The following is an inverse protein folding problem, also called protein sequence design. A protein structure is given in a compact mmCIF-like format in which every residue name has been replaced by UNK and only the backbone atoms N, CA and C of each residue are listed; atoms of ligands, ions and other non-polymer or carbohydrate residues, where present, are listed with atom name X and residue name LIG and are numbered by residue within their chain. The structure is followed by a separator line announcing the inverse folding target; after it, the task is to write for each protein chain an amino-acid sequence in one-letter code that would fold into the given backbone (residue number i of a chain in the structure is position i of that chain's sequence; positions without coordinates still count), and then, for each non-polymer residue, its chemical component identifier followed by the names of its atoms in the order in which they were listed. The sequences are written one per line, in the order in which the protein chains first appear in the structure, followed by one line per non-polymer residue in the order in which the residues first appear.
data_IF_760077476756
#
_entry.id   IF_760077476756
#
_cell.length_a   1.000
_cell.length_b   1.000
_cell.length_c   1.000
_cell.angle_alpha   90.00
_cell.angle_beta   90.00
_cell.angle_gamma   90.00
#
_symmetry.space_group_name_H-M   'P 1'
#
loop_
_entity.id
_entity.type
_entity.pdbx_description
1 polymer ?
#
# COMPACT_ATOMS: atom_id res chain seq x y z
N UNK A 1 0.42 0.48 42.72
CA UNK A 1 -0.82 0.32 42.00
C UNK A 1 -1.59 1.88 41.95
N UNK A 2 -1.58 2.23 41.02
CA UNK A 2 -2.81 3.40 40.71
C UNK A 2 -4.02 3.14 40.69
N UNK A 3 -4.69 3.46 41.61
CA UNK A 3 -6.38 3.70 41.49
C UNK A 3 -7.10 4.66 40.80
N UNK A 4 -8.08 4.78 40.12
CA UNK A 4 -9.20 5.43 39.65
C UNK A 4 -8.84 6.92 40.45
N UNK A 5 -9.05 7.21 41.42
CA UNK A 5 -8.95 7.86 42.51
C UNK A 5 -7.59 8.88 42.49
N UNK A 6 -6.31 8.02 42.07
CA UNK A 6 -5.24 8.45 41.73
C UNK A 6 -4.97 9.22 40.55
N UNK A 7 -6.09 8.43 39.84
CA UNK A 7 -5.75 8.90 38.30
C UNK A 7 -6.71 10.19 37.88
N UNK A 8 -7.75 10.31 39.12
CA UNK A 8 -8.82 11.69 38.98
C UNK A 8 -7.95 12.34 39.46
N UNK A 9 -7.42 12.35 40.66
CA UNK A 9 -6.26 13.63 41.03
C UNK A 9 -4.87 13.86 40.19
N UNK A 10 -4.63 13.32 39.25
CA UNK A 10 -3.59 13.38 38.28
C UNK A 10 -4.27 14.75 37.29
N UNK A 11 -5.35 13.71 36.93
CA UNK A 11 -5.56 14.76 35.76
C UNK A 11 -6.41 16.18 36.20
N UNK A 12 -7.03 16.18 37.32
CA UNK A 12 -7.35 17.52 38.31
C UNK A 12 -6.17 18.27 38.28
N UNK A 13 -4.94 17.98 38.65
CA UNK A 13 -3.97 18.52 38.56
C UNK A 13 -3.22 18.62 37.66
N UNK A 14 -3.35 17.92 36.94
CA UNK A 14 -2.24 17.97 35.46
C UNK A 14 -3.64 18.48 33.77
N UNK A 15 -4.09 19.41 33.87
CA UNK A 15 -4.86 19.94 32.78
C UNK A 15 -4.72 19.51 31.59
N UNK A 16 -3.35 19.81 31.35
CA UNK A 16 -3.00 19.87 29.85
C UNK A 16 -3.15 18.04 29.62
N UNK A 17 -2.88 17.35 30.81
CA UNK A 17 -2.94 15.49 30.54
C UNK A 17 -4.15 15.20 29.95
N UNK A 18 -5.25 15.54 30.51
CA UNK A 18 -6.66 15.35 30.91
C UNK A 18 -6.97 15.88 29.32
N UNK A 19 -6.79 17.05 28.83
CA UNK A 19 -7.03 17.42 27.65
C UNK A 19 -6.77 16.68 26.13
N UNK A 20 -5.35 16.02 26.25
CA UNK A 20 -4.91 15.30 25.81
C UNK A 20 -5.82 13.97 25.78
N UNK A 21 -6.23 13.05 26.64
CA UNK A 21 -6.61 12.17 27.35
C UNK A 21 -8.10 11.90 26.57
N UNK A 22 -8.88 12.93 26.65
CA UNK A 22 -10.14 13.53 26.51
C UNK A 22 -9.84 13.43 24.91
N UNK A 23 -9.14 14.19 24.40
CA UNK A 23 -8.86 13.92 22.37
C UNK A 23 -8.68 12.67 22.14
N UNK A 24 -8.23 12.25 22.53
CA UNK A 24 -7.73 10.71 22.35
C UNK A 24 -8.71 9.59 22.44
N UNK A 25 -9.59 9.59 23.50
CA UNK A 25 -10.84 9.07 23.39
C UNK A 25 -12.02 9.60 22.62
N UNK A 26 -11.82 10.66 22.28
CA UNK A 26 -13.11 11.22 21.20
C UNK A 26 -12.32 10.99 19.78
N UNK A 27 -10.81 10.79 19.89
CA UNK A 27 -10.57 10.34 18.44
C UNK A 27 -10.85 9.11 18.15
N UNK A 28 -9.96 8.23 18.61
CA UNK A 28 -9.66 6.59 18.91
C UNK A 28 -10.86 5.77 19.43
N UNK A 29 -11.68 6.47 20.38
CA UNK A 29 -13.10 5.69 20.57
C UNK A 29 -13.71 5.07 19.44
N UNK A 30 -14.30 6.10 18.51
CA UNK A 30 -15.41 5.82 17.42
C UNK A 30 -15.05 4.78 16.83
N UNK A 31 -13.19 5.15 16.49
CA UNK A 31 -12.75 4.21 15.22
C UNK A 31 -12.54 2.97 15.66
N UNK A 32 -12.47 2.62 17.37
CA UNK A 32 -12.54 1.42 17.71
C UNK A 32 -13.94 0.68 18.09
N UNK A 33 -14.95 1.15 18.04
CA UNK A 33 -16.11 0.46 17.94
C UNK A 33 -16.97 0.78 16.68
N UNK A 34 -16.77 1.11 15.74
CA UNK A 34 -16.18 0.88 14.03
C UNK A 34 -15.57 -0.46 13.53
N UNK A 35 -14.48 -0.31 14.10
CA UNK A 35 -13.98 -1.52 13.55
C UNK A 35 -14.48 -3.00 14.21
N UNK A 36 -14.96 -2.82 15.53
CA UNK A 36 -15.98 -3.89 16.08
C UNK A 36 -17.05 -4.20 15.26
N UNK A 37 -18.01 -2.82 14.73
CA UNK A 37 -19.16 -3.08 14.27
C UNK A 37 -18.76 -3.70 12.92
N UNK A 38 -17.57 -3.24 11.90
CA UNK A 38 -17.23 -3.73 10.62
C UNK A 38 -17.01 -5.30 10.82
N UNK A 39 -16.49 -5.56 12.04
CA UNK A 39 -16.14 -7.40 12.26
C UNK A 39 -17.71 -8.00 12.25
N UNK A 40 -17.92 -7.52 13.27
CA UNK A 40 -19.22 -8.16 13.38
C UNK A 40 -20.27 -8.11 12.06
N UNK A 41 -20.46 -7.31 11.18
CA UNK A 41 -20.81 -7.13 10.02
C UNK A 41 -20.58 -8.20 9.19
N UNK A 42 -19.22 -8.47 8.47
CA UNK A 42 -18.79 -8.91 8.06
C UNK A 42 -18.56 -10.98 8.66
N UNK A 43 -18.45 -11.01 10.25
CA UNK A 43 -18.99 -12.53 10.63
C UNK A 43 -20.38 -13.09 10.31
N UNK A 44 -21.11 -11.85 10.08
CA UNK A 44 -22.65 -12.33 10.02
C UNK A 44 -23.14 -12.38 8.36
N UNK A 45 -22.54 -12.16 7.39
CA UNK A 45 -22.42 -11.98 6.34
C UNK A 45 -22.70 -13.54 5.89
N UNK A 46 -23.54 -13.67 4.69
CA UNK A 46 -23.75 -15.09 3.94
C UNK A 46 -22.58 -15.24 3.32
N UNK A 47 -22.33 -16.45 3.34
CA UNK A 47 -21.15 -16.61 2.11
C UNK A 47 -21.40 -16.58 1.24
N UNK A 48 -22.54 -15.90 0.08
CA UNK A 48 -22.93 -15.43 -1.09
C UNK A 48 -22.17 -14.39 -0.99
N UNK A 49 -22.99 -13.38 0.08
CA UNK A 49 -22.33 -12.17 0.01
C UNK A 49 -21.21 -11.51 0.42
N UNK A 50 -20.41 -12.87 0.73
CA UNK A 50 -18.89 -12.55 0.85
C UNK A 50 -18.20 -12.90 0.19
N UNK A 51 -18.70 -13.96 -1.20
CA UNK A 51 -18.34 -14.37 -2.54
C UNK A 51 -18.60 -13.44 -3.34
N UNK A 52 -19.68 -12.73 -3.32
CA UNK A 52 -19.93 -11.21 -4.22
C UNK A 52 -18.74 -10.20 -3.81
N UNK A 53 -19.10 -10.13 -2.57
CA UNK A 53 -18.47 -8.85 -2.09
C UNK A 53 -16.47 -9.00 -2.49
N UNK A 54 -15.92 -9.97 -2.11
CA UNK A 54 -14.68 -10.52 -2.59
C UNK A 54 -14.54 -9.83 -4.54
N UNK A 55 -15.48 -10.37 -4.97
CA UNK A 55 -15.45 -10.13 -6.76
C UNK A 55 -15.62 -8.67 -6.89
N UNK A 56 -16.14 -7.63 -6.50
CA UNK A 56 -16.81 -6.54 -6.22
C UNK A 56 -15.15 -5.79 -5.93
N UNK A 57 -14.32 -6.47 -4.70
CA UNK A 57 -12.61 -5.94 -4.28
C UNK A 57 -12.10 -6.19 -5.57
N UNK A 58 -12.12 -6.95 -6.34
CA UNK A 58 -11.16 -7.55 -7.69
C UNK A 58 -11.28 -6.39 -8.79
N UNK A 59 -12.72 -5.83 -8.49
CA UNK A 59 -13.16 -5.08 -9.76
C UNK A 59 -12.56 -3.86 -9.54
N UNK A 60 -12.40 -3.48 -8.15
CA UNK A 60 -11.47 -2.27 -7.61
C UNK A 60 -10.33 -1.46 -8.73
N UNK A 61 -9.61 -2.38 -9.07
CA UNK A 61 -8.47 -2.07 -10.31
C UNK A 61 -9.29 -1.87 -11.79
N UNK A 62 -9.89 -1.67 -11.96
CA UNK A 62 -10.74 -0.94 -13.22
C UNK A 62 -11.18 0.40 -13.09
N UNK A 63 -10.42 1.38 -14.11
CA UNK A 63 -10.38 2.71 -13.82
C UNK A 63 -11.47 3.14 -14.66
N UNK A 64 -12.49 4.24 -14.71
CA UNK A 64 -13.11 4.87 -15.41
C UNK A 64 -12.82 4.99 -17.29
N UNK A 65 -11.49 5.55 -16.89
CA UNK A 65 -10.66 5.68 -18.55
C UNK A 65 -10.75 4.73 -19.39
N UNK A 66 -10.60 3.14 -18.60
CA UNK A 66 -10.90 1.38 -18.88
C UNK A 66 -12.30 1.20 -19.48
N UNK A 67 -12.78 1.56 -18.65
CA UNK A 67 -14.51 1.36 -19.14
C UNK A 67 -14.65 2.26 -20.60
N UNK A 68 -14.64 3.41 -20.52
CA UNK A 68 -15.41 4.15 -21.83
C UNK A 68 -14.35 3.77 -23.13
N UNK A 69 -13.01 3.47 -22.75
CA UNK A 69 -11.84 2.68 -23.82
C UNK A 69 -13.29 1.68 -24.28
N UNK A 70 -13.02 0.87 -23.51
CA UNK A 70 -13.25 -0.34 -23.75
C UNK A 70 -15.04 -0.91 -24.06
N UNK A 71 -15.89 0.41 -24.14
CA UNK A 71 -17.08 0.55 -24.85
C UNK A 71 -17.06 0.64 -26.53
N UNK A 72 -15.69 0.87 -26.31
CA UNK A 72 -15.43 1.48 -28.09
C UNK A 72 -15.30 -0.20 -28.93
N UNK A 73 -15.04 -1.41 -27.72
CA UNK A 73 -15.10 -2.70 -28.59
C UNK A 73 -16.31 -3.65 -28.67
N UNK A 74 -16.10 -4.13 -29.91
CA UNK A 74 -17.48 -4.86 -30.24
C UNK A 74 -17.62 -5.97 -29.48
N UNK A 75 -16.58 -6.32 -28.96
CA UNK A 75 -16.64 -7.54 -28.28
C UNK A 75 -17.26 -7.60 -26.91
N UNK A 76 -16.68 -6.33 -25.91
CA UNK A 76 -17.63 -5.74 -24.87
C UNK A 76 -18.52 -5.27 -24.86
N UNK A 77 -18.93 -4.83 -25.94
CA UNK A 77 -20.80 -4.52 -26.25
C UNK A 77 -21.09 -5.74 -25.99
N UNK A 78 -21.14 -6.80 -26.65
CA UNK A 78 -21.55 -8.24 -26.71
C UNK A 78 -21.72 -8.62 -25.47
N UNK A 79 -20.62 -9.27 -24.74
CA UNK A 79 -20.72 -9.18 -23.45
C UNK A 79 -21.81 -8.38 -22.72
N UNK A 80 -21.99 -7.06 -22.74
CA UNK A 80 -22.23 -6.61 -22.27
C UNK A 80 -23.70 -6.73 -22.14
N UNK A 81 -24.41 -7.06 -23.89
CA UNK A 81 -25.31 -7.81 -23.85
C UNK A 81 -25.64 -8.89 -23.12
N UNK A 82 -25.16 -9.41 -23.12
CA UNK A 82 -25.29 -10.79 -22.35
C UNK A 82 -25.59 -10.71 -20.47
N UNK A 83 -24.81 -9.79 -20.36
CA UNK A 83 -24.97 -9.41 -18.33
C UNK A 83 -26.24 -9.18 -18.55
N UNK A 84 -26.76 -8.36 -19.71
CA UNK A 84 -28.36 -7.24 -19.50
C UNK A 84 -29.09 -8.57 -19.34
N UNK A 85 -28.99 -9.63 -20.58
CA UNK A 85 -29.86 -10.60 -20.57
C UNK A 85 -30.01 -11.50 -19.20
N UNK A 86 -28.67 -11.79 -18.89
CA UNK A 86 -28.93 -12.35 -17.55
C UNK A 86 -29.13 -11.38 -15.99
N UNK A 87 -29.94 -10.71 -15.92
CA UNK A 87 -29.99 -9.42 -15.48
C UNK A 87 -31.57 -9.51 -15.46
N UNK A 88 -32.13 -9.61 -16.72
CA UNK A 88 -33.33 -9.78 -17.30
C UNK A 88 -33.82 -11.63 -16.98
N UNK A 89 -33.35 -12.20 -16.21
CA UNK A 89 -33.91 -13.83 -15.81
C UNK A 89 -32.92 -14.84 -16.66
N UNK A 90 -32.04 -14.58 -17.57
CA UNK A 90 -31.52 -15.57 -18.56
C UNK A 90 -30.30 -16.00 -17.69
N UNK A 91 -30.06 -16.78 -16.51
CA UNK A 91 -29.07 -17.15 -15.96
C UNK A 91 -27.94 -18.22 -16.55
N UNK A 92 -28.75 -18.97 -17.81
CA UNK A 92 -28.04 -20.02 -18.45
C UNK A 92 -27.15 -19.11 -18.98
N UNK A 93 -27.42 -17.55 -19.41
CA UNK A 93 -26.33 -17.27 -20.25
C UNK A 93 -24.81 -17.03 -19.43
N UNK A 94 -24.32 -17.29 -17.92
CA UNK A 94 -23.46 -17.39 -17.23
C UNK A 94 -22.78 -18.33 -17.94
N UNK A 95 -23.15 -19.52 -18.13
CA UNK A 95 -22.08 -20.63 -18.84
C UNK A 95 -21.30 -19.97 -20.17
N UNK A 96 -22.17 -19.04 -21.04
CA UNK A 96 -21.38 -18.55 -22.17
C UNK A 96 -21.02 -16.82 -21.54
N UNK A 97 -20.89 -16.48 -20.93
CA UNK A 97 -20.21 -15.69 -20.22
C UNK A 97 -18.70 -15.99 -19.63
N UNK A 98 -18.84 -17.53 -19.04
CA UNK A 98 -17.55 -18.06 -18.46
C UNK A 98 -16.77 -18.40 -19.56
N UNK A 99 -17.07 -18.84 -20.67
CA UNK A 99 -16.34 -19.90 -21.45
C UNK A 99 -15.81 -19.06 -22.44
N UNK A 100 -16.73 -17.37 -22.61
CA UNK A 100 -15.79 -16.05 -22.92
C UNK A 100 -14.47 -15.79 -22.27
N UNK A 101 -14.81 -15.88 -20.90
CA UNK A 101 -13.62 -14.95 -19.63
C UNK A 101 -12.56 -16.06 -19.57
N UNK A 102 -12.35 -17.62 -20.05
CA UNK A 102 -11.57 -18.17 -19.58
C UNK A 102 -10.93 -18.58 -21.00
N UNK A 103 -11.57 -18.76 -21.84
CA UNK A 103 -10.83 -17.70 -23.43
C UNK A 103 -10.08 -16.78 -23.45
N UNK A 104 -10.27 -15.65 -22.90
CA UNK A 104 -9.41 -14.66 -22.91
C UNK A 104 -8.51 -14.48 -22.03
N UNK A 105 -8.97 -15.04 -20.89
CA UNK A 105 -7.44 -15.56 -19.81
C UNK A 105 -6.94 -16.26 -20.64
N UNK A 106 -7.21 -17.45 -21.10
CA UNK A 106 -5.53 -18.19 -21.66
C UNK A 106 -4.64 -17.49 -22.60
N UNK A 107 -5.39 -16.45 -23.33
CA UNK A 107 -4.56 -15.76 -24.83
C UNK A 107 -3.97 -14.69 -24.02
N UNK A 108 -4.53 -13.79 -22.35
CA UNK A 108 -3.96 -12.93 -21.96
C UNK A 108 -2.77 -13.56 -21.06
N UNK A 109 -2.97 -15.10 -20.77
CA UNK A 109 -2.01 -15.68 -19.74
C UNK A 109 -0.89 -16.18 -21.01
N UNK A 110 -0.61 -16.40 -22.55
CA UNK A 110 0.39 -16.84 -23.24
C UNK A 110 0.74 -15.81 -23.58
N UNK A 111 0.28 -14.22 -23.99
CA UNK A 111 0.91 -13.46 -23.99
C UNK A 111 2.07 -12.62 -23.39
N UNK A 112 1.28 -12.93 -21.85
CA UNK A 112 2.86 -12.47 -21.21
C UNK A 112 3.70 -13.58 -20.46
N UNK A 113 3.00 -14.60 -21.05
CA UNK A 113 4.35 -15.72 -20.34
C UNK A 113 5.38 -15.26 -22.18
N UNK A 114 4.75 -14.73 -23.05
CA UNK A 114 5.68 -14.87 -24.09
C UNK A 114 6.78 -13.21 -23.64
N UNK A 115 6.26 -12.38 -23.33
CA UNK A 115 6.62 -11.16 -22.99
C UNK A 115 7.56 -11.42 -21.65
N UNK A 116 6.85 -12.42 -21.01
CA UNK A 116 8.65 -12.51 -19.58
C UNK A 116 9.44 -13.38 -20.36
N UNK A 117 9.29 -14.16 -21.37
CA UNK A 117 10.41 -15.19 -21.90
C UNK A 117 11.36 -14.58 -22.73
N UNK A 118 10.71 -13.33 -23.10
CA UNK A 118 11.62 -12.45 -23.98
C UNK A 118 12.36 -11.38 -23.44
N UNK A 119 11.89 -10.83 -22.17
CA UNK A 119 12.26 -10.16 -21.03
C UNK A 119 13.47 -10.95 -20.67
N UNK A 120 13.67 -11.94 -19.94
CA UNK A 120 14.25 -13.35 -19.63
C UNK A 120 15.60 -13.60 -20.55
N UNK A 121 15.20 -13.52 -21.70
CA UNK A 121 16.26 -14.10 -23.20
C UNK A 121 16.98 -12.55 -22.92
N UNK A 122 16.19 -11.21 -22.80
CA UNK A 122 17.09 -10.31 -22.77
C UNK A 122 18.18 -10.08 -22.06
N UNK A 123 17.97 -10.41 -20.83
CA UNK A 123 18.70 -10.34 -19.96
C UNK A 123 19.56 -11.40 -19.43
N UNK A 124 19.82 -12.81 -20.48
CA UNK A 124 20.58 -13.58 -20.49
C UNK A 124 22.23 -13.02 -20.99
N UNK A 125 23.08 -13.81 -20.29
CA UNK A 125 24.44 -13.60 -20.92
C UNK A 125 24.71 -13.56 -22.55
N UNK A 126 25.61 -12.87 -23.18
CA UNK A 126 26.14 -12.97 -24.36
C UNK A 126 26.21 -14.34 -24.97
N UNK A 127 27.04 -15.32 -24.46
CA UNK A 127 27.10 -16.93 -24.48
C UNK A 127 26.13 -17.79 -24.29
N UNK A 128 25.04 -17.59 -23.30
CA UNK A 128 23.73 -17.95 -22.92
C UNK A 128 22.44 -17.71 -24.29
N UNK A 129 22.67 -16.61 -24.87
CA UNK A 129 22.02 -15.90 -26.07
C UNK A 129 22.29 -16.63 -27.42
N UNK A 130 23.04 -17.16 -27.29
CA UNK A 130 24.36 -17.21 -28.87
C UNK A 130 23.70 -18.84 -28.90
N UNK A 131 24.21 -19.50 -27.37
CA UNK A 131 23.82 -21.05 -27.30
C UNK A 131 21.94 -21.13 -28.05
N UNK A 132 21.32 -20.46 -26.92
CA UNK A 132 20.12 -20.65 -27.56
C UNK A 132 19.83 -20.43 -28.94
N UNK A 133 20.57 -19.20 -29.89
CA UNK A 133 19.72 -18.56 -30.99
C UNK A 133 19.99 -20.24 -31.94
N UNK A 134 21.67 -20.64 -31.61
CA UNK A 134 21.96 -21.88 -32.28
C UNK A 134 20.72 -23.26 -32.11
N UNK A 135 20.13 -23.58 -31.27
CA UNK A 135 19.72 -24.10 -30.83
C UNK A 135 17.98 -24.08 -31.59
N UNK A 136 17.28 -22.73 -31.58
CA UNK A 136 15.94 -21.99 -32.33
C UNK A 136 16.57 -22.20 -33.68
N UNK A 137 17.31 -22.20 -34.42
CA UNK A 137 18.30 -22.42 -35.98
C UNK A 137 18.05 -23.52 -35.90
N UNK A 138 17.81 -24.77 -35.21
CA UNK A 138 18.46 -25.68 -35.07
C UNK A 138 16.64 -26.84 -35.05
N UNK A 139 16.00 -25.81 -34.70
CA UNK A 139 14.45 -26.31 -34.64
C UNK A 139 14.40 -26.96 -32.94
N UNK A 140 15.35 -26.90 -32.06
CA UNK A 140 15.38 -27.35 -31.04
C UNK A 140 14.57 -26.03 -29.88
N UNK A 141 13.55 -25.81 -29.62
CA UNK A 141 12.85 -24.99 -28.94
C UNK A 141 12.85 -25.44 -27.50
N UNK A 142 12.37 -26.42 -27.41
CA UNK A 142 12.14 -27.13 -25.88
C UNK A 142 13.70 -27.66 -25.14
N UNK A 143 14.90 -27.52 -26.20
CA UNK A 143 15.76 -26.88 -25.39
C UNK A 143 16.32 -25.87 -24.64
N UNK A 144 16.20 -25.20 -26.19
CA UNK A 144 16.47 -22.95 -25.65
C UNK A 144 15.63 -22.72 -24.79
N UNK A 145 14.25 -23.33 -24.55
CA UNK A 145 13.34 -22.91 -23.25
C UNK A 145 14.19 -23.56 -21.99
N UNK A 146 14.34 -24.80 -22.16
CA UNK A 146 14.94 -24.98 -20.42
C UNK A 146 15.91 -24.64 -20.48
N UNK A 147 17.08 -23.89 -20.85
CA UNK A 147 18.55 -23.04 -21.12
C UNK A 147 17.85 -21.73 -20.26
N UNK A 148 16.48 -20.81 -20.93
CA UNK A 148 15.78 -19.87 -20.12
C UNK A 148 15.74 -19.80 -18.74
N UNK A 149 14.59 -21.09 -18.73
CA UNK A 149 13.96 -21.57 -17.62
C UNK A 149 14.89 -22.14 -16.14
N UNK A 150 15.95 -22.63 -16.93
CA UNK A 150 17.04 -23.38 -15.26
C UNK A 150 17.99 -21.76 -15.18
N UNK A 151 18.04 -21.20 -15.70
CA UNK A 151 18.94 -19.62 -15.26
C UNK A 151 18.78 -19.18 -13.96
N UNK A 152 19.63 -19.60 -13.24
CA UNK A 152 19.35 -19.39 -11.44
C UNK A 152 19.97 -18.10 -11.09
N UNK A 153 20.52 -17.29 -12.11
CA UNK A 153 21.18 -15.82 -11.98
C UNK A 153 20.67 -14.73 -12.38
N UNK A 154 19.27 -14.78 -12.55
CA UNK A 154 18.71 -13.74 -12.81
C UNK A 154 18.28 -12.30 -12.00
N UNK A 155 18.25 -11.46 -12.59
CA UNK A 155 18.31 -9.76 -11.83
C UNK A 155 16.89 -9.73 -11.22
N UNK A 156 16.79 -9.39 -9.85
CA UNK A 156 16.12 -9.29 -8.88
C UNK A 156 14.40 -8.53 -9.67
N UNK A 157 14.59 -7.24 -11.04
CA UNK A 157 13.53 -7.30 -11.82
C UNK A 157 12.71 -8.63 -12.29
N UNK A 158 12.93 -9.65 -13.01
CA UNK A 158 12.75 -10.72 -13.17
C UNK A 158 11.72 -11.23 -12.02
N UNK A 159 12.67 -11.83 -11.23
CA UNK A 159 11.38 -12.19 -9.80
C UNK A 159 10.57 -11.47 -9.42
N UNK A 160 10.77 -10.27 -9.19
CA UNK A 160 9.61 -9.22 -9.44
C UNK A 160 8.32 -9.56 -10.03
N UNK A 161 8.58 -9.61 -11.45
CA UNK A 161 7.54 -9.48 -12.58
C UNK A 161 7.19 -10.70 -12.59
N UNK A 162 7.79 -12.06 -12.08
CA UNK A 162 7.56 -13.08 -12.19
C UNK A 162 6.40 -13.70 -10.99
N UNK A 163 6.77 -12.82 -9.56
CA UNK A 163 6.22 -12.85 -8.85
C UNK A 163 4.49 -12.50 -9.06
N UNK A 164 4.76 -11.24 -9.83
CA UNK A 164 3.51 -10.39 -9.97
C UNK A 164 2.28 -11.18 -11.24
N UNK A 165 3.32 -11.65 -12.25
CA UNK A 165 2.42 -13.10 -12.86
C UNK A 165 1.98 -13.92 -12.21
N UNK A 166 2.53 -14.72 -11.32
CA UNK A 166 1.79 -15.36 -10.52
C UNK A 166 0.79 -14.96 -9.69
N UNK A 167 0.63 -13.91 -9.10
CA UNK A 167 -0.25 -13.10 -8.37
C UNK A 167 -1.42 -12.98 -8.87
N UNK A 168 -1.21 -12.65 -10.37
CA UNK A 168 -1.94 -12.17 -12.01
C UNK A 168 -2.73 -13.88 -12.04
N UNK A 169 -2.02 -14.79 -11.90
CA UNK A 169 -2.71 -15.84 -12.54
C UNK A 169 -3.76 -16.93 -11.24
N UNK A 170 -3.13 -16.43 -10.16
CA UNK A 170 -3.73 -16.76 -9.13
C UNK A 170 -5.53 -15.94 -8.64
N UNK A 171 -4.99 -14.50 -9.03
CA UNK A 171 -6.46 -13.44 -9.62
C UNK A 171 -7.23 -13.82 -10.06
N UNK A 172 -6.84 -14.69 -11.20
CA UNK A 172 -8.27 -14.94 -12.57
C UNK A 172 -8.57 -16.49 -11.80
N UNK A 173 -8.24 -17.08 -11.49
CA UNK A 173 -8.54 -18.26 -11.49
C UNK A 173 -9.76 -18.16 -10.31
N UNK A 174 -9.72 -17.01 -9.44
CA UNK A 174 -10.20 -16.67 -8.72
C UNK A 174 -11.89 -15.71 -8.55
N UNK A 175 -11.57 -14.98 -9.69
CA UNK A 175 -12.91 -14.06 -10.32
C UNK A 175 -14.09 -14.99 -11.08
N UNK A 176 -14.99 -15.12 -10.44
CA UNK A 176 -16.25 -16.47 -10.23
C UNK A 176 -17.50 -15.26 -10.87
N UNK A 177 -17.32 -15.43 -12.61
CA UNK A 177 -18.35 -14.98 -13.49
C UNK A 177 -19.34 -15.34 -12.19
N UNK A 178 -19.96 -16.57 -11.89
CA UNK A 178 -21.33 -16.87 -11.54
C UNK A 178 -21.88 -16.68 -10.39
N UNK A 179 -21.05 -15.66 -9.57
CA UNK A 179 -21.49 -14.59 -8.48
C UNK A 179 -21.95 -13.91 -9.23
N UNK A 180 -22.75 -13.25 -10.77
CA UNK A 180 -23.22 -12.52 -11.51
C UNK A 180 -24.43 -12.86 -11.76
N UNK A 181 -25.57 -13.36 -10.71
CA UNK A 181 -26.63 -13.59 -10.94
C UNK A 181 -27.40 -12.61 -10.89
N UNK A 182 -28.88 -13.07 -12.00
CA UNK A 182 -30.10 -12.26 -12.20
C UNK A 182 -30.14 -11.15 -10.80
N UNK A 183 -30.15 -11.70 -9.56
CA UNK A 183 -30.73 -11.08 -8.78
C UNK A 183 -29.13 -10.27 -8.28
N UNK A 184 -28.26 -10.83 -7.86
CA UNK A 184 -27.20 -9.92 -8.15
C UNK A 184 -27.15 -8.60 -8.66
N UNK A 185 -27.09 -8.75 -9.78
CA UNK A 185 -27.36 -7.62 -11.41
C UNK A 185 -28.03 -6.96 -10.99
N UNK A 186 -29.47 -7.06 -10.62
CA UNK A 186 -30.57 -6.30 -10.42
C UNK A 186 -30.35 -5.16 -9.90
N UNK A 187 -29.42 -5.66 -8.81
CA UNK A 187 -29.00 -4.55 -7.56
C UNK A 187 -27.93 -3.54 -7.45
N UNK A 188 -27.38 -4.32 -8.40
CA UNK A 188 -25.83 -3.76 -8.95
C UNK A 188 -25.64 -3.49 -10.19
N UNK A 189 -26.88 -2.80 -11.21
CA UNK A 189 -26.80 -2.55 -12.59
C UNK A 189 -25.54 -1.64 -12.65
N UNK A 190 -24.93 -0.45 -11.56
CA UNK A 190 -24.05 0.07 -11.97
C UNK A 190 -22.44 -0.56 -12.25
N UNK A 191 -22.26 -2.14 -11.77
CA UNK A 191 -21.30 -2.73 -12.39
C UNK A 191 -21.06 -3.54 -13.62
N UNK A 192 -21.96 -3.29 -14.58
CA UNK A 192 -22.19 -4.41 -15.87
C UNK A 192 -20.91 -3.40 -16.58
N UNK A 193 -20.54 -2.31 -16.52
CA UNK A 193 -19.44 -1.70 -17.43
C UNK A 193 -18.50 -2.12 -16.93
N UNK A 194 -18.33 -2.45 -15.80
CA UNK A 194 -16.73 -2.71 -15.18
C UNK A 194 -16.49 -4.59 -15.54
N UNK A 195 -17.89 -5.28 -15.04
CA UNK A 195 -18.04 -6.84 -15.38
C UNK A 195 -18.02 -6.89 -17.00
N UNK A 196 -18.12 -6.36 -18.03
CA UNK A 196 -17.94 -6.73 -19.41
C UNK A 196 -16.73 -6.67 -19.40
N UNK A 197 -15.99 -5.19 -19.54
CA UNK A 197 -14.49 -4.88 -19.37
C UNK A 197 -13.56 -6.29 -18.56
N UNK A 198 -13.66 -6.99 -17.50
CA UNK A 198 -13.41 -8.05 -17.06
C UNK A 198 -13.14 -8.90 -17.22
N UNK A 199 -14.03 -9.15 -18.39
CA UNK A 199 -14.76 -10.69 -18.76
C UNK A 199 -13.76 -10.51 -20.47
N UNK A 200 -13.79 -9.49 -20.88
CA UNK A 200 -13.27 -9.06 -22.29
C UNK A 200 -12.02 -9.05 -22.14
N UNK A 201 -11.27 -8.16 -20.76
CA UNK A 201 -9.80 -7.81 -20.74
C UNK A 201 -9.35 -8.24 -19.56
N UNK A 202 -9.37 -9.49 -19.09
CA UNK A 202 -8.60 -10.22 -17.97
C UNK A 202 -7.54 -9.47 -17.24
N UNK A 203 -7.08 -8.53 -18.07
CA UNK A 203 -5.31 -7.94 -17.72
C UNK A 203 -5.38 -7.16 -16.52
N UNK A 204 -6.79 -6.54 -16.04
CA UNK A 204 -6.75 -5.27 -15.52
C UNK A 204 -6.84 -6.56 -13.66
N UNK A 205 -6.21 -7.72 -13.55
CA UNK A 205 -6.19 -8.05 -12.24
C UNK A 205 -4.54 -7.84 -12.24
N UNK A 206 -3.71 -7.61 -13.17
CA UNK A 206 -2.55 -7.58 -13.73
C UNK A 206 -1.61 -6.57 -13.00
N UNK A 207 -0.81 -6.54 -11.79
CA UNK A 207 -0.39 -5.80 -11.31
C UNK A 207 0.37 -4.41 -11.81
N UNK A 208 0.03 -3.63 -11.71
CA UNK A 208 0.44 -2.28 -12.62
C UNK A 208 2.22 -2.62 -13.13
N UNK A 209 3.11 -2.62 -11.82
CA UNK A 209 4.48 -2.11 -11.94
C UNK A 209 4.92 -3.59 -12.87
N UNK A 210 4.13 -4.92 -13.17
CA UNK A 210 4.33 -6.18 -14.33
C UNK A 210 4.82 -5.03 -15.53
N UNK A 211 3.81 -4.31 -15.83
CA UNK A 211 3.73 -3.53 -17.51
C UNK A 211 4.71 -2.92 -17.26
N UNK A 212 4.91 -2.15 -16.23
CA UNK A 212 6.19 -1.30 -16.13
C UNK A 212 7.26 -1.93 -16.21
N UNK A 213 7.86 -2.67 -15.76
CA UNK A 213 8.59 -3.99 -15.58
C UNK A 213 9.38 -4.58 -17.36
N UNK A 214 8.25 -5.13 -17.63
CA UNK A 214 8.20 -5.80 -19.13
C UNK A 214 8.54 -4.83 -20.41
N UNK A 215 8.30 -3.55 -20.40
CA UNK A 215 8.24 -2.74 -20.87
C UNK A 215 9.18 -1.56 -20.91
N UNK A 216 10.01 -1.96 -19.49
CA UNK A 216 11.63 -1.67 -19.36
C UNK A 216 11.44 -0.26 -18.77
N UNK A 217 10.45 0.62 -18.68
CA UNK A 217 10.41 1.63 -18.12
C UNK A 217 10.98 1.99 -16.46
N UNK A 218 11.26 3.57 -16.68
CA UNK A 218 11.92 3.26 -15.28
C UNK A 218 11.10 3.78 -14.00
N UNK A 219 11.36 3.08 -13.64
CA UNK A 219 10.59 2.73 -12.16
C UNK A 219 9.90 4.25 -11.25
N UNK A 220 8.31 4.63 -11.11
CA UNK A 220 8.06 5.87 -10.35
C UNK A 220 8.86 5.79 -8.94
N UNK A 221 9.77 6.88 -8.92
CA UNK A 221 10.37 7.31 -7.91
C UNK A 221 9.35 6.97 -6.67
N UNK A 222 10.11 6.61 -4.75
CA UNK A 222 9.45 6.09 -3.97
C UNK A 222 8.11 5.33 -4.32
N UNK A 223 8.35 4.17 -5.07
CA UNK A 223 7.23 3.67 -6.04
C UNK A 223 6.64 2.88 -4.50
N UNK A 224 7.06 2.46 -3.69
CA UNK A 224 6.64 1.62 -2.58
C UNK A 224 5.86 2.38 -1.49
N UNK A 225 5.85 3.52 -1.46
CA UNK A 225 4.55 4.33 -0.99
C UNK A 225 3.64 4.78 -1.68
N UNK A 226 3.37 5.01 -2.80
CA UNK A 226 2.42 5.29 -3.90
C UNK A 226 1.74 4.25 -4.10
N UNK A 227 2.52 2.96 -3.91
CA UNK A 227 1.87 1.66 -3.75
C UNK A 227 0.92 1.42 -2.61
N UNK A 228 1.72 2.30 -1.53
CA UNK A 228 0.72 1.82 -0.53
C UNK A 228 -0.42 3.40 -0.04
N UNK A 229 -0.48 4.40 -1.17
CA UNK A 229 -1.29 5.24 -0.24
C UNK A 229 -2.25 5.81 -1.71
N UNK A 230 -1.58 5.14 -3.02
CA UNK A 230 -2.89 5.57 -4.12
C UNK A 230 -3.27 4.23 -4.76
N UNK A 231 -4.72 4.10 -4.61
CA UNK A 231 -5.51 3.43 -4.95
C UNK A 231 -5.18 2.96 -6.58
N UNK A 232 -5.48 1.64 -6.69
CA UNK A 232 -5.05 1.27 -8.18
C UNK A 232 -4.96 2.19 -9.54
N UNK A 233 -6.63 2.51 -9.20
CA UNK A 233 -6.75 3.41 -10.04
C UNK A 233 -5.86 5.09 -10.56
N UNK A 234 -5.78 5.68 -9.25
CA UNK A 234 -5.35 6.68 -9.11
C UNK A 234 -3.45 6.22 -9.16
N UNK A 235 -2.84 5.38 -9.07
CA UNK A 235 -1.59 4.76 -9.77
C UNK A 235 -1.82 4.29 -10.59
N UNK A 236 -2.35 3.79 -11.52
CA UNK A 236 -2.29 3.92 -12.74
C UNK A 236 -2.47 5.03 -14.02
N UNK A 237 -3.11 5.48 -13.41
CA UNK A 237 -3.23 7.11 -14.23
C UNK A 237 -1.47 7.73 -13.87
N UNK A 238 -1.09 8.07 -12.69
CA UNK A 238 -0.26 8.34 -12.15
C UNK A 238 0.87 7.77 -13.32
N UNK A 239 0.98 6.45 -13.82
CA UNK A 239 2.01 5.84 -14.41
C UNK A 239 1.47 6.45 -15.70
N UNK A 240 0.57 6.76 -16.26
CA UNK A 240 0.22 7.52 -17.71
C UNK A 240 0.45 9.33 -17.39
N UNK A 241 0.72 9.62 -16.97
CA UNK A 241 1.22 11.05 -16.35
C UNK A 241 2.36 11.27 -15.74
N UNK A 242 2.93 10.92 -15.32
CA UNK A 242 4.09 10.38 -14.77
C UNK A 242 5.35 11.67 -15.12
N UNK A 243 5.07 12.67 -15.75
CA UNK A 243 5.91 13.92 -16.60
C UNK A 243 5.15 14.72 -16.35
N UNK A 244 4.00 15.11 -16.13
CA UNK A 244 3.18 15.71 -15.47
C UNK A 244 3.22 16.71 -14.56
N UNK A 245 3.68 18.00 -14.44
CA UNK A 245 3.79 18.97 -13.22
C UNK A 245 2.77 18.72 -12.54
N UNK A 246 0.91 18.94 -13.63
CA UNK A 246 -0.05 18.68 -12.53
C UNK A 246 -0.06 17.63 -11.57
N UNK A 247 0.57 16.09 -12.32
CA UNK A 247 0.50 15.42 -11.19
C UNK A 247 1.12 15.77 -10.08
N UNK A 248 2.09 15.83 -10.81
CA UNK A 248 3.23 16.25 -9.18
C UNK A 248 2.86 17.08 -8.04
N UNK A 249 2.29 17.99 -8.68
CA UNK A 249 1.49 19.03 -7.94
C UNK A 249 0.07 18.10 -6.97
N UNK A 250 -0.71 17.43 -7.66
CA UNK A 250 -1.68 16.77 -7.16
C UNK A 250 -1.33 15.78 -5.57
N UNK A 251 0.41 15.30 -5.92
CA UNK A 251 0.57 14.02 -5.37
C UNK A 251 0.70 15.34 -4.02
N UNK A 252 1.54 16.43 -4.53
CA UNK A 252 2.25 17.25 -3.00
C UNK A 252 0.90 17.37 -2.34
N UNK A 253 0.12 18.23 -2.97
CA UNK A 253 -1.63 18.56 -2.33
C UNK A 253 -2.15 17.09 -1.22
N UNK A 254 -1.61 16.24 -1.52
CA UNK A 254 -2.40 15.10 -0.96
C UNK A 254 -1.25 14.62 0.18
N UNK A 255 -0.19 14.85 0.12
CA UNK A 255 0.66 14.52 1.24
C UNK A 255 0.94 15.33 1.93
N UNK A 256 0.85 16.53 1.62
CA UNK A 256 0.63 18.17 2.18
C UNK A 256 -0.53 17.74 3.15
N UNK A 257 -1.48 17.48 2.39
CA UNK A 257 -3.12 17.81 3.70
C UNK A 257 -2.44 16.59 4.73
N UNK A 258 -2.57 15.13 4.07
CA UNK A 258 -2.25 14.06 5.05
C UNK A 258 -1.81 14.62 6.26
N UNK A 259 -0.12 14.75 6.40
CA UNK A 259 0.57 15.47 7.25
C UNK A 259 0.16 16.88 8.20
N UNK A 260 -0.63 17.04 7.42
CA UNK A 260 -1.04 19.02 8.13
C UNK A 260 -2.69 18.03 8.76
N UNK A 261 -3.35 17.08 8.78
CA UNK A 261 -4.06 16.58 9.29
C UNK A 261 -4.03 15.54 10.12
N UNK A 262 -2.67 14.92 9.80
CA UNK A 262 -2.21 14.06 10.79
C UNK A 262 -1.46 14.38 12.31
N UNK A 263 -1.12 15.85 11.87
CA UNK A 263 -0.38 16.93 13.06
C UNK A 263 -1.40 17.16 13.91
N UNK A 264 -2.86 16.97 13.86
CA UNK A 264 -3.88 17.04 14.84
C UNK A 264 -4.35 16.02 15.22
N UNK A 265 -3.74 14.45 15.14
CA UNK A 265 -3.74 13.34 15.74
C UNK A 265 -3.35 13.41 17.24
N UNK A 266 -4.70 12.86 17.92
CA UNK A 266 -3.92 13.27 19.44
C UNK A 266 -2.92 12.45 20.53
N UNK A 267 -1.72 12.39 19.28
CA UNK A 267 -0.77 10.83 19.68
C UNK A 267 0.22 12.57 20.25
N UNK A 268 1.28 11.96 21.37
CA UNK A 268 1.97 12.60 22.05
C UNK A 268 3.11 13.07 21.30
N UNK A 269 4.02 12.34 20.34
CA UNK A 269 4.61 12.55 19.66
C UNK A 269 4.39 13.33 18.36
N UNK A 270 3.13 13.26 18.12
CA UNK A 270 2.74 14.34 16.76
C UNK A 270 2.89 15.70 17.42
N UNK A 271 1.78 15.41 18.13
CA UNK A 271 1.49 17.08 18.68
C UNK A 271 2.41 18.05 19.16
N UNK A 272 3.58 17.18 19.82
CA UNK A 272 4.76 18.09 20.34
C UNK A 272 5.50 18.99 18.64
N UNK A 273 5.37 18.14 17.73
CA UNK A 273 5.72 18.11 16.43
C UNK A 273 5.08 19.23 15.40
N UNK A 274 3.88 19.41 15.68
CA UNK A 274 3.38 20.12 14.96
C UNK A 274 3.57 21.58 14.30
N UNK A 275 4.03 21.98 15.01
CA UNK A 275 5.14 23.70 14.86
C UNK A 275 6.00 23.45 13.69
N UNK A 276 6.49 22.45 13.65
CA UNK A 276 7.94 21.72 12.83
C UNK A 276 7.44 21.06 11.49
N UNK A 277 5.83 20.49 12.07
CA UNK A 277 5.13 20.10 10.79
C UNK A 277 4.82 20.75 9.84
N UNK A 278 4.19 21.92 10.27
CA UNK A 278 3.79 23.18 9.72
C UNK A 278 4.55 24.29 9.06
N UNK A 279 5.72 24.08 9.91
CA UNK A 279 7.03 25.24 9.21
C UNK A 279 7.94 24.11 8.10
N UNK A 280 7.72 23.15 8.06
CA UNK A 280 7.91 22.47 6.50
C UNK A 280 7.05 22.60 5.68
N UNK A 281 6.29 22.83 5.85
CA UNK A 281 4.97 22.88 4.45
C UNK A 281 5.13 24.41 4.19
N UNK A 282 4.94 25.19 4.92
CA UNK A 282 5.30 26.65 4.76
C UNK A 282 6.94 27.07 4.06
N UNK A 283 7.83 26.62 4.50
CA UNK A 283 8.88 26.72 4.25
C UNK A 283 9.18 25.72 2.94
N UNK A 284 8.81 24.89 2.35
CA UNK A 284 7.84 24.27 0.92
C UNK A 284 7.62 25.47 0.03
N UNK A 285 6.21 25.67 0.24
CA UNK A 285 5.34 27.07 0.04
C UNK A 285 6.15 28.11 -0.66
N UNK A 286 7.04 28.60 0.26
CA UNK A 286 7.83 29.80 0.33
C UNK A 286 9.10 29.13 -0.81
N UNK A 287 9.62 28.21 -1.11
CA UNK A 287 10.51 27.88 -2.07
C UNK A 287 12.08 28.10 -0.81
N UNK A 288 11.68 27.65 0.46
CA UNK A 288 12.96 27.67 1.25
C UNK A 288 13.24 26.50 1.25
N UNK A 289 13.73 25.16 0.05
CA UNK A 289 13.68 24.07 0.40
C UNK A 289 14.57 23.68 0.92
N UNK A 290 16.00 24.21 1.51
CA UNK A 290 16.93 23.88 2.53
C UNK A 290 16.47 23.69 3.83
N UNK A 291 15.75 24.78 4.28
CA UNK A 291 15.66 25.30 5.35
C UNK A 291 13.97 23.94 5.44
N UNK A 292 13.49 23.31 4.79
CA UNK A 292 12.10 22.57 4.83
C UNK A 292 13.34 21.43 4.86
N UNK A 293 14.24 20.79 4.18
CA UNK A 293 14.81 19.74 4.44
C UNK A 293 15.17 19.08 5.77
N UNK A 294 16.09 20.16 6.33
CA UNK A 294 16.63 20.51 7.76
C UNK A 294 15.18 20.00 8.65
N UNK A 295 14.47 20.53 9.10
CA UNK A 295 13.40 19.90 9.89
C UNK A 295 12.60 18.70 9.28
N UNK A 296 12.79 18.64 7.87
CA UNK A 296 11.45 17.46 7.49
C UNK A 296 13.09 15.88 8.17
N UNK A 297 14.09 15.98 7.83
CA UNK A 297 14.94 15.18 8.23
C UNK A 297 14.82 14.96 10.05
N UNK A 298 15.22 15.97 10.43
CA UNK A 298 14.91 16.10 12.20
C UNK A 298 13.58 14.96 12.60
N UNK A 299 12.49 15.36 11.97
CA UNK A 299 11.44 15.30 12.58
C UNK A 299 11.14 13.57 12.02
N UNK A 300 11.66 13.15 11.33
CA UNK A 300 11.97 12.10 10.56
C UNK A 300 12.96 11.20 11.06
N UNK A 301 13.66 11.29 11.46
CA UNK A 301 14.11 10.66 12.87
C UNK A 301 13.71 10.32 13.92
N UNK A 302 13.37 11.55 14.75
CA UNK A 302 12.31 11.87 15.82
C UNK A 302 11.59 10.95 15.72
N UNK A 303 10.69 10.77 14.85
CA UNK A 303 9.50 9.80 14.89
C UNK A 303 9.79 8.90 14.52
N UNK A 304 10.75 8.35 13.69
CA UNK A 304 11.18 6.75 13.76
C UNK A 304 11.94 6.02 15.16
N UNK A 305 12.37 6.76 16.19
CA UNK A 305 12.44 6.99 17.66
C UNK A 305 11.33 5.96 18.18
N UNK A 306 10.30 7.37 17.95
CA UNK A 306 8.52 7.03 18.65
C UNK A 306 7.77 5.52 18.02
N UNK A 307 7.86 5.36 16.35
CA UNK A 307 7.94 3.98 16.37
C UNK A 307 8.79 2.82 17.31
N UNK A 308 9.80 2.90 17.39
CA UNK A 308 10.47 2.17 17.73
C UNK A 308 10.48 1.79 19.29
N UNK A 309 9.74 2.70 20.10
CA UNK A 309 8.76 3.14 21.39
C UNK A 309 7.48 2.39 21.12
N UNK A 310 7.19 2.75 20.17
CA UNK A 310 5.35 2.10 20.29
C UNK A 310 5.42 0.45 20.00
N UNK A 311 6.62 0.22 18.82
CA UNK A 311 6.54 -1.13 18.55
C UNK A 311 7.52 -1.78 20.03
N UNK A 312 8.44 -1.58 20.61
CA UNK A 312 8.74 -1.81 22.57
C UNK A 312 7.51 -2.04 23.48
N UNK A 313 6.29 -1.92 23.53
CA UNK A 313 5.46 -2.12 24.25
C UNK A 313 5.04 -3.20 24.02
N UNK A 314 5.65 -3.87 22.86
CA UNK A 314 4.85 -5.41 22.81
C UNK A 314 5.78 -6.27 22.72
N UNK A 315 7.08 -5.50 21.18
CA UNK A 315 8.20 -6.55 21.17
C UNK A 315 9.42 -6.37 21.86
N UNK A 316 10.30 -7.08 22.33
CA UNK A 316 12.02 -6.48 22.87
C UNK A 316 12.87 -6.06 21.71
N UNK A 317 12.57 -4.75 22.01
CA UNK A 317 13.30 -3.62 21.42
C UNK A 317 14.39 -2.74 22.08
N UNK A 318 14.09 -2.58 23.41
CA UNK A 318 14.69 -1.85 24.11
C UNK A 318 15.32 -2.62 25.43
N UNK A 319 16.40 -3.21 25.94
CA UNK A 319 16.68 -3.41 27.30
C UNK A 319 16.65 -2.74 28.44
N UNK A 320 17.43 -1.37 28.04
CA UNK A 320 17.53 -0.15 28.77
C UNK A 320 18.21 0.95 27.74
N UNK A 321 18.43 1.88 28.66
CA UNK A 321 18.62 3.54 27.41
C UNK A 321 19.25 3.62 26.53
N UNK A 322 20.34 2.57 26.69
CA UNK A 322 21.52 2.57 25.46
C UNK A 322 21.80 1.45 25.02
N UNK A 323 21.42 0.15 25.26
CA UNK A 323 21.42 -1.45 25.17
C UNK A 323 20.04 -1.90 24.60
N UNK A 324 20.10 -2.41 23.29
CA UNK A 324 19.02 -3.02 22.42
C UNK A 324 19.03 -4.21 22.20
N UNK A 325 18.17 -5.13 22.04
CA UNK A 325 18.23 -6.71 21.64
C UNK A 325 18.24 -6.84 20.04
N UNK A 326 19.41 -7.34 19.22
CA UNK A 326 19.75 -7.47 17.77
C UNK A 326 18.73 -9.05 17.44
N UNK A 327 17.50 -8.72 16.81
CA UNK A 327 16.70 -9.92 16.93
C UNK A 327 16.97 -10.64 15.62
N UNK A 328 18.56 -10.41 15.17
CA UNK A 328 18.90 -11.54 13.80
C UNK A 328 20.14 -12.74 14.97
N UNK A 329 20.72 -11.71 15.30
CA UNK A 329 21.93 -12.39 16.09
C UNK A 329 21.54 -12.93 17.75
N UNK A 330 20.41 -12.66 17.88
CA UNK A 330 20.02 -12.74 19.20
C UNK A 330 21.32 -12.40 20.73
N UNK A 331 21.28 -10.97 20.01
CA UNK A 331 22.41 -10.68 21.30
C UNK A 331 22.09 -8.60 21.67
N UNK A 332 22.58 -8.69 22.81
CA UNK A 332 22.36 -7.36 22.97
C UNK A 332 23.72 -6.41 22.37
N UNK A 333 22.89 -5.16 21.72
CA UNK A 333 24.00 -3.99 21.09
C UNK A 333 23.98 -2.66 21.85
N UNK A 334 24.77 -1.72 21.73
CA UNK A 334 24.44 -0.61 21.91
C UNK A 334 25.04 0.46 20.52
N UNK A 335 23.99 1.44 20.69
CA UNK A 335 23.96 2.38 19.79
C UNK A 335 22.84 3.46 19.71
N UNK A 336 23.57 4.65 18.74
CA UNK A 336 22.79 6.04 19.22
C UNK A 336 22.07 5.70 17.81
N UNK A 337 22.08 5.16 16.73
CA UNK A 337 22.09 5.69 16.16
C UNK A 337 20.80 5.02 15.23
N UNK A 338 19.37 5.75 15.17
CA UNK A 338 18.44 5.13 13.93
C UNK A 338 18.16 4.02 13.06
N UNK A 339 19.91 4.09 12.50
CA UNK A 339 19.56 3.24 11.53
C UNK A 339 19.85 1.79 12.27
N UNK A 340 21.06 1.37 13.19
CA UNK A 340 20.69 0.35 13.87
C UNK A 340 19.62 -0.15 14.15
N UNK A 341 18.85 0.96 15.18
CA UNK A 341 17.70 -0.21 15.75
C UNK A 341 16.92 -0.25 14.60
N UNK A 342 16.55 0.09 13.48
CA UNK A 342 15.31 -0.11 12.40
C UNK A 342 16.06 -1.68 11.68
N UNK A 343 17.31 -1.60 11.00
CA UNK A 343 18.40 -2.38 10.19
C UNK A 343 18.63 -3.75 11.67
N UNK A 344 18.54 -3.96 12.60
CA UNK A 344 18.94 -5.15 13.27
C UNK A 344 18.28 -5.47 14.65
N UNK A 345 17.02 -4.64 14.79
CA UNK A 345 15.93 -5.33 15.99
C UNK A 345 14.30 -5.36 15.33
N UNK A 346 13.53 -5.85 15.62
CA UNK A 346 12.33 -6.09 15.35
C UNK A 346 11.56 -5.44 14.86
N UNK A 347 12.22 -3.60 14.66
CA UNK A 347 11.52 -2.88 14.08
C UNK A 347 11.52 -2.82 12.52
N UNK A 348 12.50 -3.22 11.99
CA UNK A 348 12.10 -3.58 10.30
C UNK A 348 11.02 -4.44 9.95
N UNK A 349 10.28 -4.92 11.12
CA UNK A 349 9.00 -6.23 10.60
C UNK A 349 8.03 -5.25 10.44
N UNK A 350 7.80 -3.87 11.04
CA UNK A 350 7.07 -2.62 11.11
C UNK A 350 6.74 -2.01 10.19
N UNK A 351 8.28 -2.02 9.14
CA UNK A 351 8.78 -1.18 7.99
C UNK A 351 8.77 -1.99 6.61
N UNK A 352 8.74 -0.84 5.86
CA UNK A 352 8.38 -1.76 4.05
C UNK A 352 10.05 -1.66 4.25
N UNK A 353 10.21 -2.54 3.33
CA UNK A 353 11.73 -3.13 3.21
C UNK A 353 12.24 -2.33 2.19
N UNK A 354 11.58 -1.83 1.13
CA UNK A 354 11.90 -0.91 0.55
C UNK A 354 12.21 0.60 0.86
N UNK A 355 11.30 1.04 1.80
CA UNK A 355 11.66 1.94 2.69
C UNK A 355 12.58 1.73 3.42
N UNK A 356 13.14 1.08 3.91
CA UNK A 356 14.75 0.77 4.97
C UNK A 356 15.49 1.33 4.32
N UNK A 357 15.78 0.30 2.95
CA UNK A 357 16.65 0.56 1.92
C UNK A 357 17.06 2.00 1.04
N UNK A 358 15.73 2.94 1.47
CA UNK A 358 16.04 4.03 0.57
C UNK A 358 16.43 4.91 1.99
N UNK A 359 15.58 4.89 2.96
CA UNK A 359 16.49 5.28 4.21
C UNK A 359 17.60 5.39 4.49
N UNK A 360 18.24 4.43 4.91
CA UNK A 360 19.24 3.59 5.30
C UNK A 360 20.58 4.11 4.29
N UNK A 361 20.01 3.82 3.01
CA UNK A 361 21.31 3.92 1.69
C UNK A 361 21.17 5.30 1.28
N UNK A 362 19.88 6.03 1.74
CA UNK A 362 19.49 7.60 0.53
C UNK A 362 19.69 8.90 1.39
N UNK A 363 18.39 8.66 2.51
CA UNK A 363 18.02 9.49 3.11
C UNK A 363 19.37 9.46 4.67
N UNK A 364 19.63 7.95 5.21
CA UNK A 364 20.66 8.52 6.33
C UNK A 364 22.21 8.26 6.20
N UNK A 365 22.42 9.39 5.10
CA UNK A 365 24.19 9.22 5.13
C UNK A 365 24.28 10.40 6.21
N UNK A 366 25.30 9.62 7.17
CA UNK A 366 25.82 10.55 8.11
C UNK A 366 26.77 11.91 8.02
N UNK A 367 26.58 11.80 6.55
CA UNK A 367 27.62 13.00 5.78
C UNK A 367 25.98 13.65 4.86
N UNK A 368 25.31 13.84 5.33
CA UNK A 368 23.97 14.34 5.07
C UNK A 368 24.38 16.20 4.77
N UNK A 369 24.77 16.19 3.25
CA UNK A 369 25.51 17.68 2.98
C UNK A 369 24.69 19.03 3.83
N UNK A 370 23.24 18.76 4.08
CA UNK A 370 22.75 20.07 4.80
C UNK A 370 23.23 20.22 6.61
N UNK A 371 23.57 19.21 6.84
CA UNK A 371 24.12 19.37 8.37
C UNK A 371 25.36 19.52 8.24
N UNK A 372 25.96 20.04 7.45
CA UNK A 372 27.11 20.82 7.65
C UNK A 372 27.52 22.08 6.64
N UNK A 373 26.14 22.43 6.42
CA UNK A 373 26.13 23.72 5.57
C UNK A 373 26.24 23.79 3.81
N UNK A 374 26.40 22.44 3.36
CA UNK A 374 26.39 22.00 1.76
C UNK A 374 24.82 22.18 1.76
N UNK A 375 24.66 22.25 0.36
CA UNK A 375 23.35 22.26 -0.42
C UNK A 375 22.89 20.82 -0.63
N UNK A 376 21.59 20.37 -0.73
CA UNK A 376 21.29 18.93 -1.13
C UNK A 376 21.66 18.59 -2.87
N UNK A 377 21.40 19.93 -3.27
CA UNK A 377 21.68 20.21 -4.77
C UNK A 377 22.17 21.13 -5.17
N UNK A 378 22.84 21.29 -6.34
CA UNK A 378 23.23 22.66 -7.44
C UNK A 378 21.72 23.42 -7.02
N UNK A 379 22.23 24.86 -6.91
CA UNK A 379 21.32 26.13 -7.19
C UNK A 379 20.47 25.66 -8.53
N UNK A 380 21.03 24.98 -9.56
CA UNK A 380 20.36 24.81 -10.88
C UNK A 380 19.41 23.51 -11.06
N UNK A 381 19.19 22.78 -10.03
CA UNK A 381 18.49 21.48 -9.69
C UNK A 381 17.41 21.68 -10.00
N UNK A 382 16.94 21.27 -11.02
CA UNK A 382 15.43 21.54 -11.82
C UNK A 382 14.40 19.92 -11.22
N UNK A 383 15.23 19.73 -10.61
CA UNK A 383 14.13 18.38 -9.36
C UNK A 383 14.68 18.57 -8.23
N UNK A 384 14.33 19.72 -7.57
CA UNK A 384 14.48 19.71 -6.14
C UNK A 384 13.21 20.02 -5.34
N UNK A 385 12.28 20.06 -6.15
CA UNK A 385 10.51 20.13 -5.78
C UNK A 385 10.12 18.42 -5.62
N UNK A 386 10.67 17.92 -6.57
CA UNK A 386 10.37 16.52 -7.06
C UNK A 386 11.00 15.52 -5.64
N UNK A 387 12.38 16.15 -5.56
CA UNK A 387 13.11 15.50 -4.71
C UNK A 387 12.54 15.85 -3.16
N UNK A 388 12.45 17.16 -2.58
CA UNK A 388 11.08 17.38 -1.60
C UNK A 388 10.09 16.00 -1.68
N UNK A 389 9.36 16.14 -2.26
CA UNK A 389 8.03 15.71 -2.23
C UNK A 389 8.59 14.29 -1.84
N UNK A 390 9.21 13.51 -2.19
CA UNK A 390 9.79 12.39 -2.02
C UNK A 390 10.09 12.05 -0.57
N UNK A 391 10.93 12.96 0.12
CA UNK A 391 10.99 13.42 1.74
C UNK A 391 9.51 13.61 2.38
N UNK A 392 8.77 14.35 1.87
CA UNK A 392 7.33 14.15 2.27
C UNK A 392 6.43 12.93 2.40
N UNK A 393 6.80 11.90 1.41
CA UNK A 393 6.06 10.87 1.55
C UNK A 393 6.92 10.35 2.35
N UNK A 394 7.98 10.50 2.63
CA UNK A 394 8.52 9.26 3.69
C UNK A 394 7.94 9.58 5.03
N UNK A 395 8.44 11.40 5.29
CA UNK A 395 7.40 12.02 6.35
C UNK A 395 6.25 11.08 6.70
N UNK A 396 5.48 11.54 5.35
CA UNK A 396 3.87 10.65 5.73
C UNK A 396 3.68 9.41 6.03
N UNK A 397 4.42 8.28 5.77
CA UNK A 397 4.77 7.12 5.99
C UNK A 397 4.84 6.45 7.28
N UNK A 398 6.28 7.51 7.54
CA UNK A 398 6.38 7.41 9.19
C UNK A 398 5.10 7.84 10.35
N UNK A 399 4.43 8.97 9.94
CA UNK A 399 3.28 9.33 10.41
C UNK A 399 2.58 8.05 10.75
N UNK A 400 2.03 7.69 9.47
CA UNK A 400 0.93 7.17 9.54
C UNK A 400 1.85 5.34 9.99
N UNK A 401 2.58 5.22 10.19
CA UNK A 401 2.99 3.92 10.59
C UNK A 401 2.93 3.84 12.19
N UNK A 402 3.19 4.95 12.79
CA UNK A 402 3.10 5.39 14.32
C UNK A 402 2.03 5.53 14.93
N UNK A 403 0.90 6.55 13.95
CA UNK A 403 -0.58 5.87 14.08
C UNK A 403 -1.15 4.54 14.36
N UNK A 404 -1.09 3.86 13.17
CA UNK A 404 -1.39 2.45 13.07
C UNK A 404 -1.22 1.70 14.35
N UNK A 405 0.33 1.99 14.76
CA UNK A 405 1.05 1.13 15.88
C UNK A 405 0.28 1.76 17.17
N UNK A 406 0.56 2.96 17.21
CA UNK A 406 -0.41 3.37 18.66
C UNK A 406 -1.89 2.70 18.66
N UNK A 407 -2.81 3.24 17.47
CA UNK A 407 -3.59 2.64 17.41
C UNK A 407 -4.15 1.06 18.05
N UNK A 408 -3.25 0.13 17.21
CA UNK A 408 -3.62 -1.55 17.75
C UNK A 408 -2.80 -1.61 18.81
N UNK A 409 -1.84 -1.00 19.59
CA UNK A 409 -1.84 -0.96 21.16
C UNK A 409 -2.91 -0.67 22.23
N UNK A 410 -3.48 0.44 21.20
CA UNK A 410 -5.09 1.15 22.32
C UNK A 410 -5.97 -0.24 22.08
N UNK A 411 -6.10 -0.33 21.04
CA UNK A 411 -6.93 -1.38 20.44
C UNK A 411 -7.04 -2.51 21.24
N UNK A 412 -5.74 -2.86 21.22
CA UNK A 412 -5.39 -4.35 22.49
C UNK A 412 -5.63 -3.98 23.76
N UNK A 413 -5.84 -2.93 23.99
CA UNK A 413 -5.75 -2.72 25.75
C UNK A 413 -7.33 -2.68 25.90
N UNK A 414 -8.05 -2.25 25.07
CA UNK A 414 -9.75 -1.83 25.19
C UNK A 414 -10.17 -3.14 24.79
N UNK A 415 -9.55 -3.99 23.95
CA UNK A 415 -10.26 -5.54 23.42
C UNK A 415 -9.80 -6.82 24.92
N UNK A 416 -8.81 -6.06 25.92
CA UNK A 416 -8.68 -6.78 26.98
C UNK A 416 -9.64 -6.02 28.50
N UNK A 417 -10.11 -5.06 27.91
CA UNK A 417 -10.70 -4.29 29.16
C UNK A 417 -12.35 -4.04 28.81
N UNK A 418 -13.13 -4.88 27.82
CA UNK A 418 -13.92 -4.76 27.63
C UNK A 418 -14.90 -6.35 26.89
N UNK A 419 -15.69 -6.75 27.79
CA UNK A 419 -16.42 -7.76 27.27
C UNK A 419 -17.29 -7.96 25.92
N UNK A 420 -17.55 -8.79 25.59
CA UNK A 420 -18.19 -8.78 23.97
C UNK A 420 -20.12 -7.73 24.46
N UNK A 421 -20.31 -8.32 25.69
CA UNK A 421 -21.58 -7.39 26.09
C UNK A 421 -21.28 -6.30 26.15
N UNK A 422 -19.86 -5.49 26.55
CA UNK A 422 -19.79 -4.17 26.44
C UNK A 422 -19.68 -3.50 25.52
N UNK A 423 -19.24 -4.23 24.46
CA UNK A 423 -19.17 -3.63 23.25
C UNK A 423 -19.69 -4.15 22.24
N UNK A 424 -21.06 -4.74 22.53
CA UNK A 424 -22.62 -4.66 21.75
C UNK A 424 -23.33 -3.27 21.99
N UNK A 425 -22.93 -3.43 23.41
CA UNK A 425 -23.65 -2.07 23.97
C UNK A 425 -23.17 -0.61 23.44
N UNK A 426 -22.01 -0.23 23.12
CA UNK A 426 -21.01 0.09 22.56
C UNK A 426 -21.38 0.63 21.21
N UNK A 427 -21.58 -0.63 20.55
CA UNK A 427 -22.33 -0.33 18.98
C UNK A 427 -23.24 -0.31 18.93
N UNK A 428 -24.54 -0.56 19.57
CA UNK A 428 -25.83 -0.45 20.00
C UNK A 428 -26.14 1.44 20.24
N UNK A 429 -25.18 2.20 21.02
CA UNK A 429 -25.20 3.60 21.12
C UNK A 429 -25.07 4.01 20.06
N UNK A 430 -23.84 3.62 19.37
CA UNK A 430 -23.50 4.32 18.22
C UNK A 430 -23.84 4.05 17.07
N UNK A 431 -24.79 3.16 16.62
CA UNK A 431 -25.57 2.68 15.27
C UNK A 431 -26.87 2.60 15.21
N UNK A 432 -27.90 2.70 16.34
CA UNK A 432 -28.84 2.46 16.93
C UNK A 432 -29.74 1.10 16.41
N UNK A 433 -29.13 0.01 16.58
CA UNK A 433 -28.92 -1.76 15.83
C UNK A 433 -28.96 -2.61 16.93
N UNK A 434 -29.48 -3.30 17.24
CA UNK A 434 -29.99 -4.82 18.39
C UNK A 434 -29.15 -5.44 16.76
N UNK A 435 -27.92 -5.76 16.91
CA UNK A 435 -26.94 -7.16 16.00
C UNK A 435 -27.56 -8.31 17.27
N UNK A 436 -28.67 -9.12 17.26
CA UNK A 436 -28.64 -10.06 18.31
C UNK A 436 -28.27 -11.72 17.54
#
# INVERSE_FOLDING_TARGET
MLTIEDMKKDLEKNPGHKEIIERQLAYFFPKWVENKNKTEILNHLPESDMKFLFQCILLQSITEEEIEQSRQSEDCQKIEKLFINIMNGQNELLDEVNQIYVNNVNVIKAEYEKKIADLKYSKLPKDKRVQIDKLKSKQQDDKAEIIIKTYNKYEEKIKKVENGYSIFARLVDLFDVYQFSTKALQLNKNLLPKLSLAVNSPEFLMPAYVNELLNQTEELPSNWYLYRKLTIPEYKKLINSKNSQQTWNDLFNMVRNNILNKADIPIVPIIKRKDLLNSIIYNFQNQYYDSALIITFSIIEGLLWEVSCEVSKKEKVFISNNEMYDCNKKEKFQSTRIRDVIERTVVKNYLDEEFIKEFCNELYEERNPVLHGNSVCHYECKQQEICFIKKLFVLDYIMDTLVELYQKNLFSEWDKAFDQKKVNEFIKQFYGRDLS
#
